data_IF_118727901450
#
_entry.id   IF_118727901450
#
_cell.length_a   1.000
_cell.length_b   1.000
_cell.length_c   1.000
_cell.angle_alpha   90.00
_cell.angle_beta   90.00
_cell.angle_gamma   90.00
#
_symmetry.space_group_name_H-M   'P 1'
#
loop_
_entity.id
_entity.type
_entity.pdbx_description
1 polymer ?
#
# COMPACT_ATOMS: atom_id res chain seq x y z
N UNK A 1 11.18 -12.19 13.25
CA UNK A 1 11.63 -11.33 12.36
C UNK A 1 10.32 -10.39 12.31
N UNK A 2 10.47 -9.46 12.10
CA UNK A 2 8.83 -8.22 12.34
C UNK A 2 7.98 -8.81 10.77
N UNK A 3 8.60 -8.77 9.84
CA UNK A 3 7.87 -9.46 8.64
C UNK A 3 7.27 -10.65 9.03
N UNK A 4 7.78 -11.82 9.85
CA UNK A 4 7.02 -13.03 9.89
C UNK A 4 6.07 -12.66 10.69
N UNK A 5 5.91 -11.93 12.23
CA UNK A 5 5.32 -11.72 12.81
C UNK A 5 3.86 -10.67 12.38
N UNK A 6 3.75 -10.24 11.14
CA UNK A 6 3.07 -9.54 10.25
C UNK A 6 2.32 -10.73 9.73
N UNK A 7 2.86 -11.41 8.97
CA UNK A 7 2.74 -12.80 8.07
C UNK A 7 1.72 -13.76 9.09
N UNK A 8 1.80 -13.69 10.42
CA UNK A 8 1.12 -14.83 11.57
C UNK A 8 0.27 -13.82 11.70
N UNK A 9 0.00 -12.79 12.00
CA UNK A 9 -1.24 -11.40 12.54
C UNK A 9 -2.29 -11.56 11.48
N UNK A 10 -1.48 -11.69 9.97
CA UNK A 10 -2.32 -11.77 9.03
C UNK A 10 -3.52 -13.53 9.27
N UNK A 11 -2.51 -14.24 9.09
CA UNK A 11 -3.13 -15.67 9.65
C UNK A 11 -4.00 -15.57 10.53
N UNK A 12 -3.89 -15.29 11.37
CA UNK A 12 -4.98 -15.02 12.96
C UNK A 12 -6.05 -14.78 12.47
N UNK A 13 -6.45 -13.43 11.64
CA UNK A 13 -7.75 -12.76 11.26
C UNK A 13 -7.97 -13.75 10.64
N UNK A 14 -7.74 -14.81 9.86
CA UNK A 14 -8.14 -14.88 8.33
C UNK A 14 -9.64 -16.21 8.82
N UNK A 15 -10.84 -15.39 8.53
CA UNK A 15 -12.34 -16.02 8.57
C UNK A 15 -12.20 -17.17 7.21
N UNK A 16 -12.38 -18.29 7.54
CA UNK A 16 -12.46 -18.94 6.62
C UNK A 16 -13.97 -19.35 5.90
N UNK A 17 -15.19 -18.32 6.55
CA UNK A 17 -16.28 -18.13 5.57
C UNK A 17 -16.15 -16.92 4.49
N UNK A 18 -15.17 -15.95 5.07
CA UNK A 18 -15.33 -15.10 4.00
C UNK A 18 -14.48 -15.40 2.56
N UNK A 19 -13.54 -16.39 3.31
CA UNK A 19 -12.60 -16.86 2.27
C UNK A 19 -13.19 -17.45 1.02
N UNK A 20 -14.40 -18.77 1.58
CA UNK A 20 -15.29 -19.30 0.90
C UNK A 20 -15.94 -18.28 -0.08
N UNK A 21 -16.60 -17.34 0.41
CA UNK A 21 -16.95 -16.32 0.09
C UNK A 21 -16.14 -15.28 -1.13
N UNK A 22 -15.40 -15.13 -1.24
CA UNK A 22 -14.48 -14.67 -2.01
C UNK A 22 -13.76 -15.50 -2.99
N UNK A 23 -13.64 -17.07 -3.28
CA UNK A 23 -13.01 -17.94 -3.80
C UNK A 23 -14.31 -18.06 -5.00
N UNK A 24 -15.67 -18.29 -4.81
CA UNK A 24 -17.04 -18.34 -5.37
C UNK A 24 -17.71 -17.71 -6.06
N UNK A 25 -17.30 -16.14 -5.44
CA UNK A 25 -18.80 -15.35 -5.60
C UNK A 25 -19.23 -14.86 -7.58
N UNK A 26 -20.27 -14.42 -7.84
CA UNK A 26 -20.70 -14.20 -8.47
C UNK A 26 -20.75 -12.65 -8.49
N UNK A 27 -20.11 -11.94 -9.23
CA UNK A 27 -20.21 -10.57 -9.34
C UNK A 27 -21.48 -9.98 -9.81
N UNK A 28 -22.46 -9.14 -8.94
CA UNK A 28 -23.82 -8.89 -9.65
C UNK A 28 -23.60 -7.57 -10.25
N UNK A 29 -22.95 -6.94 -9.15
CA UNK A 29 -22.98 -5.19 -9.87
C UNK A 29 -22.40 -3.97 -8.86
N UNK A 30 -22.02 -2.85 -9.91
CA UNK A 30 -21.75 -1.78 -8.34
C UNK A 30 -23.24 -1.12 -7.64
N UNK A 31 -23.10 -0.70 -6.28
CA UNK A 31 -24.16 0.19 -5.84
C UNK A 31 -23.33 1.35 -5.66
N UNK A 32 -23.69 2.18 -6.17
CA UNK A 32 -22.90 3.63 -6.44
C UNK A 32 -21.57 3.34 -6.38
N UNK A 33 -20.75 4.49 -5.60
CA UNK A 33 -19.00 4.26 -6.19
C UNK A 33 -17.92 3.66 -5.24
N UNK A 34 -18.39 3.00 -3.89
CA UNK A 34 -17.19 2.55 -2.99
C UNK A 34 -18.03 1.48 -3.20
N UNK A 35 -19.43 0.52 -3.16
CA UNK A 35 -19.85 -0.69 -2.69
C UNK A 35 -20.10 -1.49 -4.09
N UNK A 36 -20.13 -2.78 -3.76
CA UNK A 36 -20.86 -3.60 -5.06
C UNK A 36 -21.29 -4.68 -3.91
N UNK A 37 -22.17 -5.08 -5.01
CA UNK A 37 -23.00 -6.53 -4.68
C UNK A 37 -22.29 -7.63 -4.98
N UNK A 38 -22.49 -8.66 -4.32
CA UNK A 38 -21.63 -10.09 -4.39
C UNK A 38 -22.76 -11.09 -4.24
N UNK A 39 -23.08 -12.02 -5.29
CA UNK A 39 -23.56 -13.16 -5.05
C UNK A 39 -23.18 -14.27 -4.47
N UNK A 40 -22.91 -15.14 -3.48
CA UNK A 40 -22.58 -16.22 -3.13
C UNK A 40 -23.60 -16.69 -2.66
N UNK A 41 -23.90 -18.53 -3.24
CA UNK A 41 -24.76 -19.15 -3.33
C UNK A 41 -26.13 -18.68 -3.48
N UNK A 42 -27.11 -18.77 -2.54
CA UNK A 42 -28.11 -17.98 -2.13
C UNK A 42 -28.63 -16.26 -1.68
N UNK A 43 -27.43 -16.12 -1.31
CA UNK A 43 -27.18 -14.95 -0.10
C UNK A 43 -26.81 -13.54 -1.22
N UNK A 44 -27.33 -12.54 -1.13
CA UNK A 44 -26.41 -11.19 -1.39
C UNK A 44 -25.84 -10.52 -1.00
N UNK A 45 -24.71 -10.29 -0.66
CA UNK A 45 -23.81 -9.46 -0.09
C UNK A 45 -23.16 -7.85 -0.66
N UNK A 46 -23.43 -7.29 0.53
CA UNK A 46 -23.13 -6.16 0.08
C UNK A 46 -21.43 -5.61 0.72
N UNK A 47 -20.49 -5.20 -0.35
CA UNK A 47 -19.15 -5.43 0.02
C UNK A 47 -18.52 -3.73 -0.12
N UNK A 48 -18.23 -3.31 0.69
CA UNK A 48 -17.33 -1.77 0.67
C UNK A 48 -15.87 -2.24 0.22
N UNK A 49 -15.79 -1.69 -0.82
CA UNK A 49 -14.60 -2.17 -2.09
C UNK A 49 -13.43 -1.05 -0.84
N UNK A 50 -13.63 -0.20 0.04
CA UNK A 50 -12.50 0.62 0.21
C UNK A 50 -11.82 -0.26 0.95
N UNK A 51 -12.48 -1.01 2.14
CA UNK A 51 -11.77 -2.04 3.72
C UNK A 51 -11.62 -3.16 2.70
N UNK A 52 -12.55 -3.58 1.60
CA UNK A 52 -11.64 -5.31 1.18
C UNK A 52 -10.27 -4.79 0.25
N UNK A 53 -10.15 -3.73 -0.72
CA UNK A 53 -8.81 -3.15 -1.66
C UNK A 53 -8.07 -3.14 -0.34
N UNK A 54 -7.86 -2.08 0.55
CA UNK A 54 -7.17 -2.02 1.86
C UNK A 54 -6.48 -2.99 2.48
N UNK A 55 -7.61 -3.94 3.05
CA UNK A 55 -7.00 -5.44 3.70
C UNK A 55 -6.54 -6.37 2.03
N UNK A 56 -7.00 -5.91 1.05
CA UNK A 56 -5.98 -7.39 0.02
C UNK A 56 -4.52 -6.35 -0.39
N UNK A 57 -4.79 -4.89 -0.03
CA UNK A 57 -3.28 -4.30 -1.00
C UNK A 57 -2.57 -4.74 0.24
N UNK A 58 -2.65 -4.88 1.54
CA UNK A 58 -1.92 -5.06 2.50
C UNK A 58 -1.05 -5.96 2.44
N UNK A 59 -2.34 -7.34 2.82
CA UNK A 59 -1.71 -8.67 2.32
C UNK A 59 -1.06 -8.93 1.49
N UNK A 60 -1.11 -7.99 0.06
CA UNK A 60 -0.26 -7.99 -0.80
C UNK A 60 1.25 -7.95 -0.73
N UNK A 61 1.43 -6.63 0.10
CA UNK A 61 2.69 -6.14 0.46
C UNK A 61 3.30 -6.60 1.19
N UNK A 62 2.97 -7.36 2.33
CA UNK A 62 3.33 -8.09 3.67
C UNK A 62 3.65 -9.50 2.78
N UNK A 63 2.93 -9.88 2.10
CA UNK A 63 3.32 -11.08 1.37
C UNK A 63 4.38 -11.32 0.80
N UNK A 64 4.21 -10.52 -0.46
CA UNK A 64 5.58 -10.38 -1.38
C UNK A 64 6.79 -9.05 -1.03
N UNK A 65 6.75 -8.92 0.84
CA UNK A 65 7.99 -8.10 1.22
C UNK A 65 9.33 -8.26 0.51
N UNK A 66 9.92 -7.84 -0.25
CA UNK A 66 11.17 -7.42 -1.04
C UNK A 66 11.47 -7.94 -2.25
N UNK A 67 10.21 -8.00 -2.76
CA UNK A 67 10.03 -9.25 -4.29
C UNK A 67 8.78 -8.41 -5.26
N UNK A 68 9.05 -7.29 -5.17
CA UNK A 68 8.03 -6.66 -5.98
C UNK A 68 8.47 -5.69 -7.47
N UNK A 69 7.86 -5.74 -8.24
CA UNK A 69 7.72 -5.27 -9.67
C UNK A 69 7.41 -4.10 -9.07
N UNK A 70 7.68 -3.13 -10.29
CA UNK A 70 7.37 -1.66 -10.13
C UNK A 70 6.91 -0.65 -11.19
N UNK A 71 6.46 0.08 -10.98
CA UNK A 71 5.58 1.50 -12.15
C UNK A 71 6.54 2.37 -12.14
N UNK A 72 7.02 2.85 -12.91
CA UNK A 72 7.36 4.34 -13.43
C UNK A 72 5.81 4.91 -13.27
N UNK A 73 6.27 6.25 -12.48
CA UNK A 73 5.63 7.27 -12.76
C UNK A 73 5.55 8.12 -14.24
N UNK A 74 4.48 8.63 -14.85
CA UNK A 74 4.73 9.62 -15.71
C UNK A 74 5.08 11.18 -15.24
N UNK A 75 5.14 11.13 -14.09
CA UNK A 75 5.50 12.25 -13.73
C UNK A 75 5.99 12.03 -11.86
N UNK A 76 7.04 12.44 -11.74
CA UNK A 76 7.81 12.24 -10.59
C UNK A 76 7.40 13.34 -9.44
N UNK A 77 7.16 13.23 -8.18
CA UNK A 77 6.60 13.85 -7.28
C UNK A 77 7.84 14.06 -6.47
N UNK A 78 8.01 15.60 -6.25
CA UNK A 78 8.82 16.10 -5.31
C UNK A 78 8.21 16.12 -3.77
N UNK A 79 9.11 15.67 -3.16
CA UNK A 79 9.05 15.53 -1.45
C UNK A 79 9.21 17.32 -0.70
N UNK A 80 10.09 17.84 -1.25
CA UNK A 80 10.43 18.85 -1.01
C UNK A 80 9.18 19.69 -0.98
N UNK A 81 7.87 19.88 -1.35
CA UNK A 81 6.61 19.62 -1.30
C UNK A 81 6.30 19.95 -0.42
N UNK A 82 6.49 18.56 0.51
CA UNK A 82 6.10 18.47 1.88
C UNK A 82 6.99 18.82 3.02
N UNK A 83 8.30 18.66 2.96
CA UNK A 83 9.08 19.38 4.39
C UNK A 83 9.27 21.36 3.81
N UNK A 84 8.43 21.92 4.62
CA UNK A 84 8.32 23.23 4.41
C UNK A 84 9.64 23.76 4.19
N UNK A 85 9.81 24.71 3.56
CA UNK A 85 11.58 25.42 2.78
C UNK A 85 12.52 25.74 3.58
N UNK A 86 12.40 25.48 4.57
CA UNK A 86 13.48 25.32 5.94
C UNK A 86 14.04 24.17 6.37
N UNK A 87 13.66 22.75 6.03
CA UNK A 87 13.93 21.59 6.75
C UNK A 87 14.90 20.83 5.82
N UNK A 88 15.88 21.55 5.01
CA UNK A 88 16.53 20.61 4.44
C UNK A 88 17.11 19.37 4.92
N UNK A 89 17.70 19.87 6.39
CA UNK A 89 17.59 18.36 7.40
C UNK A 89 16.59 17.24 7.56
N UNK A 90 15.72 17.52 7.63
CA UNK A 90 14.34 16.51 7.62
C UNK A 90 14.23 15.65 5.82
N UNK A 91 14.45 16.49 4.85
CA UNK A 91 14.90 16.02 3.94
C UNK A 91 15.93 14.62 3.72
N UNK A 92 16.93 15.31 4.46
CA UNK A 92 18.17 14.47 4.24
C UNK A 92 18.10 13.09 4.79
N UNK A 93 17.46 13.62 6.24
CA UNK A 93 16.84 12.31 7.42
C UNK A 93 16.15 11.27 6.25
N UNK A 94 15.18 11.91 5.49
CA UNK A 94 14.07 10.82 5.02
C UNK A 94 14.75 10.45 3.62
N UNK A 95 15.72 11.02 2.98
CA UNK A 95 16.19 10.25 1.87
C UNK A 95 17.15 9.28 2.29
N UNK A 96 18.00 9.01 3.67
CA UNK A 96 18.59 8.09 4.39
C UNK A 96 17.70 6.74 4.32
N UNK A 97 16.22 6.91 3.98
CA UNK A 97 15.35 5.44 3.67
C UNK A 97 15.45 4.88 2.76
N UNK A 98 15.62 5.75 1.63
CA UNK A 98 15.65 5.09 0.23
C UNK A 98 16.13 3.97 0.02
N UNK A 99 17.42 3.68 0.47
CA UNK A 99 17.77 1.97 0.11
C UNK A 99 16.72 0.84 0.31
N UNK A 100 16.42 0.95 1.69
CA UNK A 100 15.07 0.40 2.45
C UNK A 100 14.02 0.25 1.61
N UNK A 101 13.55 1.73 1.16
CA UNK A 101 12.64 1.29 0.75
C UNK A 101 12.40 0.82 -1.02
N UNK A 102 13.21 0.94 -1.56
CA UNK A 102 13.52 0.47 -2.87
C UNK A 102 13.81 -1.52 -2.27
N UNK A 103 14.58 -1.31 -1.51
CA UNK A 103 14.85 -2.87 -1.46
C UNK A 103 13.52 -3.75 -1.01
N UNK A 104 12.76 -3.47 -0.21
CA UNK A 104 11.72 -4.09 0.68
C UNK A 104 10.68 -3.79 0.16
N UNK A 105 10.06 -2.59 -0.74
CA UNK A 105 8.95 -1.97 -1.40
C UNK A 105 8.94 -1.81 -2.63
N UNK A 106 10.27 -1.43 -3.33
CA UNK A 106 10.62 -1.26 -4.51
C UNK A 106 9.80 0.04 -4.55
N UNK A 107 10.12 1.03 -3.96
CA UNK A 107 9.68 2.35 -4.07
C UNK A 107 10.69 2.85 -4.14
N UNK A 108 11.09 3.64 -5.22
CA UNK A 108 12.31 4.50 -5.76
C UNK A 108 12.22 5.99 -5.76
N UNK A 109 12.79 6.67 -4.90
CA UNK A 109 12.81 7.96 -4.68
C UNK A 109 14.33 8.33 -5.46
N UNK A 110 14.16 9.47 -5.96
CA UNK A 110 15.61 10.16 -7.15
C UNK A 110 16.83 10.57 -5.80
N UNK A 111 18.07 11.26 -6.38
CA UNK A 111 18.92 11.51 -5.45
C UNK A 111 18.55 13.13 -4.93
N UNK A 112 17.83 13.39 -6.24
CA UNK A 112 16.94 15.01 -5.84
C UNK A 112 15.43 15.24 -5.23
N UNK A 113 15.41 13.87 -4.17
CA UNK A 113 14.34 14.23 -3.68
C UNK A 113 12.74 13.51 -4.02
N UNK A 114 12.57 12.80 -5.34
CA UNK A 114 11.49 12.77 -6.62
C UNK A 114 10.82 11.41 -6.10
N UNK A 115 9.97 11.17 -6.10
CA UNK A 115 9.15 9.78 -6.20
C UNK A 115 9.16 9.43 -8.00
N UNK A 116 9.78 8.40 -8.12
CA UNK A 116 9.83 8.03 -9.58
C UNK A 116 9.31 6.66 -9.51
N UNK A 117 9.07 5.80 -8.56
CA UNK A 117 8.42 4.70 -9.06
C UNK A 117 7.99 4.52 -7.60
N UNK A 118 7.15 3.14 -7.91
CA UNK A 118 5.91 2.73 -6.96
C UNK A 118 5.81 1.71 -7.44
N UNK A 119 5.32 0.45 -6.04
CA UNK A 119 5.57 -1.44 -5.86
C UNK A 119 3.81 -1.21 -7.09
N UNK A 120 4.30 -2.22 -8.47
CA UNK A 120 3.24 -3.18 -9.02
C UNK A 120 2.15 -3.89 -7.97
N UNK A 121 1.49 -3.67 -7.14
CA UNK A 121 0.75 -5.26 -6.11
C UNK A 121 -0.25 -5.50 -7.42
N UNK A 122 -0.65 -5.26 -8.39
CA UNK A 122 -1.58 -6.29 -9.36
C UNK A 122 -1.11 -5.59 -11.32
N UNK A 123 -0.96 -6.42 -12.08
CA UNK A 123 -0.29 -6.30 -12.97
C UNK A 123 -0.85 -5.33 -14.06
N UNK A 124 -2.65 -5.66 -13.89
CA UNK A 124 -2.98 -4.55 -14.62
C UNK A 124 -3.98 -3.79 -14.03
N UNK A 125 -3.99 -2.94 -12.44
CA UNK A 125 -4.20 -2.17 -11.74
C UNK A 125 -3.40 -0.45 -12.04
N UNK A 126 -3.98 0.12 -12.33
CA UNK A 126 -3.05 1.16 -12.18
C UNK A 126 -3.74 2.45 -10.93
N UNK A 127 -2.71 3.09 -10.75
CA UNK A 127 -2.56 3.86 -9.34
C UNK A 127 -2.99 5.11 -9.79
N UNK A 128 -3.94 5.73 -9.27
CA UNK A 128 -4.68 7.21 -9.24
C UNK A 128 -3.52 8.23 -9.02
N UNK A 129 -3.01 8.99 -9.64
CA UNK A 129 -1.74 10.02 -9.43
C UNK A 129 -2.54 11.14 -7.95
N UNK A 130 -3.77 11.46 -8.28
CA UNK A 130 -4.35 12.22 -7.41
C UNK A 130 -3.63 11.52 -5.62
N UNK A 131 -3.57 10.39 -5.65
CA UNK A 131 -3.53 9.96 -4.19
C UNK A 131 -1.91 10.30 -4.12
N UNK A 132 -1.42 10.50 -4.60
CA UNK A 132 0.36 10.58 -4.53
C UNK A 132 0.90 11.62 -3.46
N UNK A 133 0.26 12.93 -3.79
CA UNK A 133 0.76 13.70 -2.25
C UNK A 133 0.33 13.49 -0.89
N UNK A 134 -0.90 12.84 -0.82
CA UNK A 134 -1.19 12.28 0.31
C UNK A 134 -0.10 10.86 0.83
N UNK A 135 -0.01 10.17 0.03
CA UNK A 135 0.91 8.81 0.07
C UNK A 135 2.03 9.55 0.57
N UNK A 136 2.43 10.44 -0.02
CA UNK A 136 4.15 10.85 0.13
C UNK A 136 3.81 11.80 1.97
N UNK A 137 2.87 12.39 1.66
CA UNK A 137 2.45 13.04 2.87
C UNK A 137 2.72 12.02 4.06
N UNK A 138 2.43 11.08 4.09
CA UNK A 138 1.55 10.06 5.21
C UNK A 138 3.67 9.07 5.08
N UNK A 139 4.05 8.65 4.00
CA UNK A 139 5.14 8.43 3.79
C UNK A 139 6.11 9.01 5.04
N UNK A 140 6.20 10.25 4.63
CA UNK A 140 7.56 11.05 5.31
C UNK A 140 7.17 11.72 6.43
N UNK A 141 5.83 11.88 7.13
CA UNK A 141 5.91 12.62 8.24
C UNK A 141 4.81 11.32 9.38
N UNK A 142 4.32 10.72 8.81
CA UNK A 142 3.40 9.85 9.47
C UNK A 142 3.60 8.36 9.85
N UNK A 143 5.03 7.81 9.22
CA UNK A 143 5.52 6.70 9.52
C UNK A 143 6.44 6.65 10.63
N UNK A 144 6.16 5.45 11.36
CA UNK A 144 7.27 5.33 12.22
C UNK A 144 8.59 4.47 12.31
N UNK A 145 9.45 5.39 11.79
CA UNK A 145 10.83 4.91 11.00
C UNK A 145 11.60 4.34 11.97
N UNK A 146 11.34 4.37 13.80
CA UNK A 146 12.31 3.85 14.88
C UNK A 146 11.86 2.44 14.99
N UNK A 147 10.47 2.29 14.96
CA UNK A 147 10.16 0.64 15.62
C UNK A 147 10.09 -0.23 14.18
N UNK A 148 11.09 -1.19 13.82
CA UNK A 148 11.16 -2.09 12.40
C UNK A 148 9.80 -2.67 11.97
N UNK A 149 8.64 -3.01 13.35
CA UNK A 149 7.50 -3.76 13.02
C UNK A 149 6.67 -2.64 12.37
N UNK A 150 6.52 -1.71 13.00
CA UNK A 150 5.25 -0.37 13.03
C UNK A 150 5.84 0.15 12.15
N UNK A 151 7.27 0.58 11.37
CA UNK A 151 7.44 1.09 10.50
C UNK A 151 6.84 -0.26 9.10
N UNK A 152 7.35 -1.45 8.93
CA UNK A 152 6.77 -1.95 8.25
C UNK A 152 5.25 -1.89 7.78
N UNK A 153 4.61 -1.96 8.83
CA UNK A 153 3.24 -1.58 9.09
C UNK A 153 2.44 -0.44 7.98
N UNK A 154 3.27 0.68 8.64
CA UNK A 154 3.09 1.69 8.47
C UNK A 154 3.32 1.98 6.92
N UNK A 155 4.26 1.75 6.22
CA UNK A 155 4.88 2.01 5.01
C UNK A 155 3.77 0.86 4.20
N UNK A 156 3.13 0.08 4.83
CA UNK A 156 2.47 -1.22 4.01
C UNK A 156 1.13 -0.35 3.90
#
# INVERSE_FOLDING_TARGET
SSVRELKESIQQCKCEELTKIFQKFTYVGPLGTSKILLQYDVNLYLIDCFHLFSNLFYQIIINNFGSFNYWKLSLPYNFTSIFSENHQEQLDEFLFKQPMLMDYFSIQISEEGQLTHLPQLIKKFRLNPQFIPSFVKKLALETNWVEEKTCFQDVS
#
